data_IF_947500611054
#
_entry.id   IF_947500611054
#
_cell.length_a   1.000
_cell.length_b   1.000
_cell.length_c   1.000
_cell.angle_alpha   90.00
_cell.angle_beta   90.00
_cell.angle_gamma   90.00
#
_symmetry.space_group_name_H-M   'P 1'
#
loop_
_entity.id
_entity.type
_entity.pdbx_description
1 polymer ?
#
# COMPACT_ATOMS: atom_id res chain seq x y z
N UNK A 1 2.42 -8.86 -14.25
CA UNK A 1 2.82 -7.80 -13.13
C UNK A 1 4.28 -7.96 -13.54
N UNK A 2 4.36 -7.21 -14.13
CA UNK A 2 5.60 -7.04 -14.57
C UNK A 2 6.92 -5.54 -14.67
N UNK A 3 5.88 -4.42 -14.49
CA UNK A 3 7.59 -3.64 -14.64
C UNK A 3 7.78 -2.88 -13.30
N UNK A 4 6.96 -3.39 -11.71
CA UNK A 4 7.84 -3.04 -10.59
C UNK A 4 7.81 -4.45 -10.05
N UNK A 5 7.88 -5.01 -10.34
CA UNK A 5 8.81 -6.69 -9.81
C UNK A 5 10.09 -6.37 -10.21
N UNK A 6 11.10 -6.01 -9.45
CA UNK A 6 12.38 -5.95 -9.08
C UNK A 6 13.09 -4.36 -9.68
N UNK A 7 12.31 -3.52 -9.69
CA UNK A 7 12.99 -2.16 -9.48
C UNK A 7 13.20 -1.56 -7.79
N UNK A 8 12.26 -2.51 -7.12
CA UNK A 8 11.86 -1.63 -5.83
C UNK A 8 12.54 -2.71 -4.77
N UNK A 9 14.16 -2.76 -4.15
CA UNK A 9 14.12 -3.68 -3.34
C UNK A 9 13.05 -3.79 -1.73
N UNK A 10 13.69 -5.05 -1.24
CA UNK A 10 12.93 -4.53 0.04
C UNK A 10 13.19 -3.70 0.73
N UNK A 11 14.42 -3.17 1.31
CA UNK A 11 14.53 -1.73 1.61
C UNK A 11 13.97 -0.77 1.09
N UNK A 12 13.76 -0.14 -0.27
CA UNK A 12 12.93 0.64 -1.16
C UNK A 12 11.60 0.55 -0.38
N UNK A 13 10.75 -0.72 -0.65
CA UNK A 13 9.05 -1.06 -0.31
C UNK A 13 9.08 -1.03 1.40
N UNK A 14 10.29 -1.50 2.17
CA UNK A 14 10.01 -0.94 3.70
C UNK A 14 10.00 0.95 3.96
N UNK A 15 11.00 1.56 2.97
CA UNK A 15 10.97 2.85 3.18
C UNK A 15 10.02 3.50 2.88
N UNK A 16 9.31 2.79 1.71
CA UNK A 16 7.42 3.34 0.82
C UNK A 16 6.53 3.10 2.37
N UNK A 17 6.84 1.81 2.76
CA UNK A 17 5.55 1.18 3.68
C UNK A 17 6.13 2.11 4.64
N UNK A 18 6.80 2.85 5.45
CA UNK A 18 7.40 3.62 6.67
C UNK A 18 7.11 5.21 6.14
N UNK A 19 6.80 5.56 4.90
CA UNK A 19 6.72 6.62 4.54
C UNK A 19 5.65 7.61 5.01
N UNK A 20 5.78 8.75 5.92
CA UNK A 20 4.97 9.43 6.80
C UNK A 20 4.05 10.08 5.50
N UNK A 21 4.48 10.46 4.61
CA UNK A 21 3.62 11.05 3.51
C UNK A 21 2.96 10.27 2.95
N UNK A 22 2.70 8.62 2.89
CA UNK A 22 1.69 7.86 2.27
C UNK A 22 0.68 7.50 2.97
N UNK A 23 -0.41 7.50 1.87
CA UNK A 23 -1.96 7.17 2.79
C UNK A 23 -2.18 5.69 3.09
N UNK A 24 -2.61 5.65 4.30
CA UNK A 24 -2.34 4.00 4.95
C UNK A 24 -3.80 3.73 5.96
N UNK A 25 -4.48 2.49 5.00
CA UNK A 25 -5.18 1.94 5.46
C UNK A 25 -5.18 0.87 5.82
N UNK A 26 -5.76 0.45 7.01
CA UNK A 26 -6.45 -0.86 7.79
C UNK A 26 -7.39 -1.73 7.14
N UNK A 27 -7.42 -2.51 6.23
CA UNK A 27 -8.70 -3.49 6.27
C UNK A 27 -9.15 -4.32 7.65
N UNK A 28 -10.29 -3.50 8.32
CA UNK A 28 -10.75 -4.31 9.45
C UNK A 28 -10.69 -6.00 9.52
N UNK A 29 -10.97 -6.42 7.89
CA UNK A 29 -11.73 -7.81 7.86
C UNK A 29 -9.89 -8.57 7.73
N UNK A 30 -9.43 -8.23 7.91
CA UNK A 30 -7.81 -9.34 7.84
C UNK A 30 -6.67 -8.54 8.64
N UNK A 31 -7.04 -7.41 8.83
CA UNK A 31 -5.70 -6.71 9.42
C UNK A 31 -4.71 -6.23 8.78
N UNK A 32 -5.09 -6.83 7.19
CA UNK A 32 -3.95 -5.69 6.38
C UNK A 32 -3.66 -4.65 6.35
N UNK A 33 -2.42 -3.83 6.30
CA UNK A 33 -2.04 -2.11 5.95
C UNK A 33 -2.32 -2.39 4.86
N UNK A 34 -2.83 -1.35 3.94
CA UNK A 34 -2.47 -0.89 2.59
C UNK A 34 -1.87 0.40 2.33
N UNK A 35 -0.35 0.44 2.21
CA UNK A 35 0.14 2.07 1.77
C UNK A 35 -0.09 2.25 0.47
N UNK A 36 -0.53 3.43 0.11
CA UNK A 36 -0.85 4.05 -0.82
C UNK A 36 0.36 5.15 -1.41
N UNK A 37 1.27 5.21 -2.39
CA UNK A 37 2.05 6.01 -2.70
C UNK A 37 2.49 5.98 -4.15
N UNK A 38 2.71 7.64 -4.50
CA UNK A 38 3.19 8.09 -6.19
C UNK A 38 4.57 7.34 -5.93
N UNK A 39 5.14 6.53 -6.52
CA UNK A 39 6.14 6.35 -6.99
C UNK A 39 6.64 6.75 -8.53
N UNK A 40 7.59 7.46 -9.31
CA UNK A 40 8.07 7.63 -10.64
C UNK A 40 5.94 7.87 -11.43
N UNK A 41 5.49 8.73 -10.96
CA UNK A 41 4.62 9.50 -11.24
C UNK A 41 3.52 8.03 -11.38
N UNK A 42 3.59 6.93 -10.62
CA UNK A 42 2.43 5.72 -10.57
C UNK A 42 2.12 5.69 -8.89
N UNK A 43 0.77 5.62 -8.98
CA UNK A 43 0.54 4.73 -7.52
C UNK A 43 0.36 3.22 -7.42
N UNK A 44 1.24 3.25 -6.72
CA UNK A 44 1.37 1.54 -5.98
C UNK A 44 0.66 1.34 -4.64
N UNK A 45 0.33 0.23 -4.30
CA UNK A 45 -0.18 -0.25 -3.48
C UNK A 45 0.74 -1.04 -2.97
N UNK A 46 1.37 -0.60 -1.57
CA UNK A 46 1.64 -2.04 -0.53
C UNK A 46 0.91 -2.29 0.19
N UNK A 47 0.96 -3.48 0.07
CA UNK A 47 0.14 -4.30 1.02
C UNK A 47 0.95 -5.09 2.01
N UNK A 48 1.53 -5.05 3.47
CA UNK A 48 1.80 -5.84 4.86
C UNK A 48 0.65 -6.05 5.37
N UNK A 49 0.70 -7.17 6.38
CA UNK A 49 0.50 -7.48 7.70
C UNK A 49 0.48 -6.61 8.64
N UNK A 50 -0.36 -6.70 9.58
CA UNK A 50 0.12 -5.40 10.51
C UNK A 50 0.88 -5.95 11.52
N UNK A 51 1.16 -7.30 11.76
CA UNK A 51 1.99 -7.50 12.91
C UNK A 51 3.47 -8.54 12.27
N UNK A 52 3.49 -7.89 11.00
CA UNK A 52 4.88 -8.81 10.55
C UNK A 52 5.20 -7.60 9.56
N UNK A 53 6.40 -7.21 9.74
CA UNK A 53 6.91 -5.79 8.37
C UNK A 53 7.31 -6.80 7.55
N UNK A 54 6.24 -8.01 6.87
CA UNK A 54 6.81 -8.61 5.38
C UNK A 54 5.72 -8.21 4.17
N UNK A 55 5.94 -7.43 3.30
CA UNK A 55 5.15 -7.42 2.14
C UNK A 55 4.66 -8.58 1.94
N UNK A 56 3.41 -8.56 1.33
CA UNK A 56 2.60 -9.50 0.85
C UNK A 56 2.40 -9.19 -0.41
N UNK A 57 2.02 -8.35 -1.03
CA UNK A 57 1.83 -7.67 -2.20
C UNK A 57 2.47 -6.35 -2.36
N UNK A 58 2.87 -5.94 -3.58
CA UNK A 58 3.36 -4.84 -4.69
C UNK A 58 2.73 -4.70 -5.70
N UNK A 59 1.72 -3.74 -6.29
CA UNK A 59 1.30 -3.70 -6.99
C UNK A 59 0.81 -1.96 -7.39
N UNK A 60 0.46 -1.64 -8.94
CA UNK A 60 -0.16 -0.30 -9.34
C UNK A 60 -1.53 -0.73 -8.71
N UNK A 61 -1.99 0.76 -8.67
CA UNK A 61 -3.21 0.85 -8.14
C UNK A 61 -4.35 2.65 -9.11
N UNK A 62 -5.23 2.21 -9.53
CA UNK A 62 -5.62 3.43 -10.24
C UNK A 62 -5.94 4.83 -9.18
N UNK A 63 -6.24 5.83 -9.43
CA UNK A 63 -6.76 6.37 -8.55
C UNK A 63 -8.21 5.90 -8.20
N UNK A 64 -9.21 5.97 -8.79
CA UNK A 64 -10.48 5.37 -8.89
C UNK A 64 -10.88 4.21 -7.72
N UNK A 65 -9.96 3.47 -7.91
CA UNK A 65 -9.66 2.46 -6.78
C UNK A 65 -9.02 2.32 -5.45
N UNK A 66 -8.94 3.72 -4.98
CA UNK A 66 -8.63 4.64 -4.26
C UNK A 66 -9.85 5.01 -3.49
N UNK A 67 -10.78 5.72 -4.43
CA UNK A 67 -11.40 6.32 -3.57
C UNK A 67 -12.58 4.89 -3.61
N UNK A 68 -12.51 4.01 -4.56
CA UNK A 68 -13.66 2.84 -3.92
C UNK A 68 -13.13 2.23 -2.66
N UNK A 69 -11.46 2.11 -2.46
CA UNK A 69 -11.08 1.55 -1.00
C UNK A 69 -11.63 2.68 0.19
N UNK A 70 -11.46 3.95 0.31
CA UNK A 70 -12.02 5.00 0.80
C UNK A 70 -13.11 4.76 1.30
N UNK A 71 -13.97 4.66 0.27
CA UNK A 71 -15.57 4.60 0.31
C UNK A 71 -16.30 3.21 0.92
N UNK A 72 -15.23 2.56 1.38
CA UNK A 72 -15.62 0.93 2.33
C UNK A 72 -15.53 1.25 3.44
N UNK A 73 -16.45 0.90 4.23
CA UNK A 73 -16.72 0.60 5.72
C UNK A 73 -15.76 0.10 6.30
N UNK A 74 -14.84 -0.45 5.85
CA UNK A 74 -14.30 -1.90 6.06
C UNK A 74 -12.07 -1.53 6.24
N UNK A 75 -12.63 -0.17 5.39
CA UNK A 75 -11.36 0.05 5.47
C UNK A 75 -10.85 1.98 6.19
N UNK A 76 -10.38 1.56 7.65
CA UNK A 76 -9.95 2.26 7.98
C UNK A 76 -8.62 3.05 7.93
N UNK A 77 -8.50 4.70 8.02
CA UNK A 77 -7.46 5.36 7.63
C UNK A 77 -6.98 5.16 9.08
N UNK A 78 -5.50 5.04 8.53
CA UNK A 78 -4.49 4.99 10.10
C UNK A 78 -4.01 6.68 9.74
N UNK A 79 -3.44 7.38 10.82
CA UNK A 79 -2.76 8.46 11.37
C UNK A 79 -1.13 8.08 10.36
#
# INVERSE_FOLDING_TARGET
MGQLAGKLDADALQKLANNPSATRFMDARTGHISVIQEVEGKLIRITVPRDEMKIISVGPIRPDQVKNLLGKVDFVPLP
#
